data_IF_576986502782
#
_entry.id   IF_576986502782
#
_cell.length_a   1.000
_cell.length_b   1.000
_cell.length_c   1.000
_cell.angle_alpha   90.00
_cell.angle_beta   90.00
_cell.angle_gamma   90.00
#
_symmetry.space_group_name_H-M   'P 1'
#
loop_
_entity.id
_entity.type
_entity.pdbx_description
1 polymer ?
#
# COMPACT_ATOMS: atom_id res chain seq x y z
N UNK A 1 7.44 29.77 -5.78
CA UNK A 1 6.88 29.40 -7.06
C UNK A 1 8.60 29.16 -7.57
N UNK A 2 9.23 28.22 -7.10
CA UNK A 2 10.96 27.89 -7.63
C UNK A 2 10.74 26.86 -8.48
N UNK A 3 11.10 26.52 -10.02
CA UNK A 3 11.52 25.88 -10.92
C UNK A 3 12.43 24.41 -10.71
N UNK A 4 12.15 23.81 -10.49
CA UNK A 4 13.09 22.43 -10.58
C UNK A 4 13.23 22.40 -11.31
N UNK A 5 15.19 21.76 -10.78
CA UNK A 5 16.05 21.63 -12.01
C UNK A 5 16.23 20.37 -12.55
N UNK A 6 16.19 20.56 -13.83
CA UNK A 6 15.83 18.80 -14.87
C UNK A 6 16.95 18.17 -14.56
N UNK A 7 16.67 16.81 -14.52
CA UNK A 7 17.52 15.35 -13.94
C UNK A 7 18.83 15.27 -14.91
N UNK A 8 19.92 14.94 -13.78
CA UNK A 8 21.22 14.69 -14.57
C UNK A 8 21.66 13.83 -16.11
N UNK A 9 20.56 13.86 -16.59
CA UNK A 9 20.20 12.69 -17.75
C UNK A 9 20.89 13.73 -18.90
N UNK A 10 20.28 14.70 -19.02
CA UNK A 10 20.55 15.86 -20.01
C UNK A 10 21.67 16.43 -19.87
N UNK A 11 22.66 16.05 -18.87
CA UNK A 11 24.06 16.82 -18.84
C UNK A 11 25.26 16.02 -19.72
N UNK A 12 24.37 14.87 -20.50
CA UNK A 12 25.53 14.08 -21.02
C UNK A 12 25.58 14.00 -22.58
N UNK A 13 24.02 14.36 -22.93
CA UNK A 13 24.03 14.40 -24.48
C UNK A 13 23.99 15.75 -24.55
N UNK A 14 24.19 16.64 -23.65
CA UNK A 14 25.02 18.11 -24.42
C UNK A 14 26.41 17.87 -24.56
N UNK A 15 26.87 17.37 -23.47
CA UNK A 15 28.38 17.52 -23.65
C UNK A 15 28.48 16.58 -25.42
N UNK A 16 28.42 15.52 -25.44
CA UNK A 16 27.97 14.71 -26.85
C UNK A 16 28.00 15.63 -27.73
N UNK A 17 27.12 16.65 -27.95
CA UNK A 17 26.94 17.88 -28.90
C UNK A 17 28.30 18.25 -29.10
N UNK A 18 28.06 19.19 -27.74
CA UNK A 18 29.02 20.22 -28.19
C UNK A 18 30.85 20.01 -28.64
N UNK A 19 31.08 18.73 -27.91
CA UNK A 19 32.27 18.29 -28.49
C UNK A 19 32.70 17.70 -30.43
N UNK A 20 31.38 17.41 -30.83
CA UNK A 20 31.26 17.14 -32.19
C UNK A 20 31.47 18.46 -32.63
N UNK A 21 30.78 19.85 -32.65
CA UNK A 21 30.98 21.13 -33.22
C UNK A 21 32.22 22.05 -33.17
N UNK A 22 33.33 20.86 -32.53
CA UNK A 22 34.60 21.91 -31.86
C UNK A 22 35.70 21.18 -32.82
N UNK A 23 35.75 19.89 -33.31
CA UNK A 23 36.46 19.22 -34.06
C UNK A 23 36.29 18.59 -35.45
N UNK A 24 36.96 19.43 -36.37
CA UNK A 24 36.93 18.57 -37.25
C UNK A 24 37.68 17.24 -38.16
N UNK A 25 37.12 16.38 -37.39
CA UNK A 25 36.94 15.03 -37.33
C UNK A 25 36.06 14.19 -37.96
N UNK A 26 36.45 14.14 -39.15
CA UNK A 26 35.52 13.02 -39.77
C UNK A 26 34.93 11.82 -39.23
N UNK A 27 33.44 11.71 -39.48
CA UNK A 27 32.50 10.44 -38.86
C UNK A 27 33.23 9.22 -38.59
N UNK A 28 34.22 8.56 -39.35
CA UNK A 28 35.61 7.64 -39.10
C UNK A 28 36.35 7.38 -38.34
N UNK A 29 36.55 8.67 -37.85
CA UNK A 29 37.79 9.06 -36.56
C UNK A 29 36.86 9.00 -34.96
N UNK A 30 35.97 9.63 -35.30
CA UNK A 30 34.99 9.23 -33.71
C UNK A 30 34.82 8.29 -33.98
N UNK A 31 34.20 7.01 -34.50
CA UNK A 31 33.92 6.02 -33.97
C UNK A 31 34.73 4.43 -33.82
N UNK A 32 36.63 5.18 -33.67
CA UNK A 32 37.28 4.03 -32.86
C UNK A 32 37.62 5.21 -31.67
N UNK A 33 37.51 6.24 -31.57
CA UNK A 33 37.44 6.73 -29.37
C UNK A 33 36.32 6.78 -28.91
N UNK A 34 34.72 5.60 -29.36
CA UNK A 34 33.87 5.28 -28.28
C UNK A 34 33.79 3.92 -27.87
N UNK A 35 34.16 3.51 -26.48
CA UNK A 35 34.29 1.96 -26.74
C UNK A 35 33.11 1.58 -26.64
N UNK A 36 33.31 0.22 -27.41
CA UNK A 36 32.12 -0.70 -28.14
C UNK A 36 30.99 -0.84 -27.53
N UNK A 37 31.20 -1.07 -25.78
CA UNK A 37 29.83 -1.29 -25.10
C UNK A 37 29.25 0.02 -25.07
N UNK A 38 29.43 1.87 -24.86
CA UNK A 38 28.83 2.56 -25.01
C UNK A 38 28.11 3.14 -26.87
N UNK A 39 28.95 2.50 -27.79
CA UNK A 39 28.31 2.71 -29.01
C UNK A 39 27.15 1.81 -29.39
N UNK A 40 27.07 0.41 -28.37
CA UNK A 40 26.06 -0.27 -28.66
C UNK A 40 24.84 0.29 -27.66
N UNK A 41 25.12 0.49 -26.63
CA UNK A 41 24.00 1.35 -25.48
C UNK A 41 23.14 2.37 -25.95
N UNK A 42 24.26 3.44 -27.20
CA UNK A 42 23.50 4.95 -27.73
C UNK A 42 22.72 4.23 -28.75
N UNK A 43 23.27 2.91 -29.28
CA UNK A 43 22.97 2.41 -30.71
C UNK A 43 21.13 1.94 -30.12
N UNK A 44 21.15 1.05 -29.19
CA UNK A 44 19.76 0.60 -28.50
C UNK A 44 18.98 1.72 -28.14
N UNK A 45 19.33 2.95 -27.65
CA UNK A 45 18.61 3.75 -27.18
C UNK A 45 17.98 4.72 -28.48
N UNK A 46 18.61 4.58 -29.62
CA UNK A 46 18.40 5.70 -30.65
C UNK A 46 17.54 4.42 -31.55
N UNK A 47 17.21 3.17 -31.51
CA UNK A 47 16.16 2.07 -31.37
C UNK A 47 15.37 1.74 -31.27
N UNK A 48 14.92 2.83 -29.87
CA UNK A 48 13.80 2.44 -28.63
C UNK A 48 12.62 3.26 -29.89
N UNK A 49 12.15 2.15 -30.17
CA UNK A 49 10.78 3.32 -30.44
C UNK A 49 10.10 4.18 -29.43
N UNK A 50 9.56 5.31 -29.46
CA UNK A 50 9.22 6.26 -28.94
C UNK A 50 8.02 5.52 -28.10
N UNK A 51 8.11 5.72 -27.36
CA UNK A 51 7.03 4.92 -26.01
C UNK A 51 5.47 6.08 -26.15
N UNK A 52 4.81 5.64 -26.72
CA UNK A 52 3.40 6.32 -27.09
C UNK A 52 3.17 7.13 -25.79
N UNK A 53 2.95 8.73 -25.84
CA UNK A 53 2.81 9.60 -24.43
C UNK A 53 1.62 8.87 -24.18
N UNK A 54 0.77 8.93 -23.10
CA UNK A 54 -0.39 8.10 -22.86
C UNK A 54 -1.62 9.56 -23.10
N UNK A 55 -0.85 10.56 -23.31
CA UNK A 55 -1.87 11.16 -24.09
C UNK A 55 -2.70 11.33 -25.58
N UNK A 56 -1.97 10.20 -26.16
CA UNK A 56 -2.41 9.76 -27.76
C UNK A 56 -3.07 8.66 -27.61
N UNK A 57 -2.98 7.90 -26.80
CA UNK A 57 -3.56 6.37 -26.83
C UNK A 57 -4.98 5.87 -25.38
N UNK A 58 -5.94 7.18 -25.26
CA UNK A 58 -7.00 6.86 -24.75
C UNK A 58 -7.90 6.15 -25.46
N UNK A 59 -7.84 5.20 -26.39
CA UNK A 59 -9.31 4.61 -26.96
C UNK A 59 -10.45 4.55 -26.69
N UNK A 60 -10.78 4.99 -25.05
CA UNK A 60 -11.98 4.82 -24.35
C UNK A 60 -12.05 6.47 -23.91
N UNK A 61 -11.67 7.31 -24.08
CA UNK A 61 -12.22 8.44 -23.77
C UNK A 61 -12.21 8.90 -21.96
N UNK A 62 -11.69 7.79 -21.54
CA UNK A 62 -11.35 7.78 -20.13
C UNK A 62 -11.05 8.95 -19.51
N UNK A 63 -11.96 9.90 -18.76
CA UNK A 63 -10.78 11.63 -18.14
C UNK A 63 -11.63 11.01 -16.69
N UNK A 64 -10.60 11.48 -15.46
CA UNK A 64 -10.70 11.55 -14.24
C UNK A 64 -10.55 12.83 -14.55
N UNK A 65 -11.46 13.35 -13.00
CA UNK A 65 -11.95 14.43 -12.48
C UNK A 65 -11.90 14.54 -11.09
N UNK A 66 -10.96 15.40 -10.05
CA UNK A 66 -11.17 14.95 -8.73
C UNK A 66 -12.59 15.66 -8.63
N UNK A 67 -13.12 15.52 -7.39
CA UNK A 67 -14.75 15.86 -7.28
C UNK A 67 -14.45 15.11 -5.84
N UNK A 68 -13.62 15.65 -5.49
CA UNK A 68 -13.45 15.42 -3.85
C UNK A 68 -14.25 16.58 -2.70
N UNK A 69 -14.36 17.56 -3.21
CA UNK A 69 -14.50 18.85 -2.73
C UNK A 69 -16.73 18.77 -2.89
N UNK A 70 -16.58 18.22 -4.05
CA UNK A 70 -18.21 18.18 -4.56
C UNK A 70 -18.77 16.81 -4.08
N UNK A 71 -18.10 15.91 -3.55
CA UNK A 71 -18.68 14.45 -3.00
C UNK A 71 -18.90 14.71 -1.75
N UNK A 72 -18.42 15.73 -0.88
CA UNK A 72 -18.57 15.86 0.36
C UNK A 72 -18.14 14.83 1.55
N UNK A 73 -16.75 14.50 0.95
CA UNK A 73 -16.29 13.36 1.73
C UNK A 73 -14.98 14.35 2.36
N UNK A 74 -14.64 14.28 3.57
CA UNK A 74 -13.87 14.71 4.20
C UNK A 74 -12.84 14.39 5.17
N UNK A 75 -13.09 12.93 4.57
CA UNK A 75 -12.15 11.85 5.26
C UNK A 75 -10.44 12.63 5.53
N UNK A 76 -9.77 12.56 6.05
CA UNK A 76 -8.47 12.86 6.09
C UNK A 76 -7.70 11.71 6.84
N UNK A 77 -6.94 11.14 6.15
CA UNK A 77 -5.69 10.22 6.70
C UNK A 77 -4.83 10.75 7.34
N UNK A 78 -4.44 10.05 8.46
CA UNK A 78 -3.74 10.42 9.69
C UNK A 78 -2.93 9.76 9.35
N UNK A 79 -1.39 10.19 9.38
CA UNK A 79 -0.16 9.24 9.09
C UNK A 79 0.46 8.99 10.40
N UNK A 80 0.24 9.77 11.67
CA UNK A 80 0.75 9.23 12.46
C UNK A 80 2.06 9.80 12.75
N UNK A 81 2.61 10.75 12.03
CA UNK A 81 3.75 11.47 11.78
C UNK A 81 4.98 11.33 13.30
N UNK A 82 6.38 10.63 13.23
CA UNK A 82 6.86 10.97 14.33
C UNK A 82 8.42 11.33 13.82
N UNK A 83 8.99 12.19 14.93
CA UNK A 83 10.48 12.44 14.52
C UNK A 83 11.45 11.39 14.97
N UNK A 84 10.66 9.90 15.20
CA UNK A 84 11.87 8.54 15.18
C UNK A 84 11.45 8.44 13.86
N UNK A 85 10.66 8.95 13.07
CA UNK A 85 10.08 8.10 11.93
C UNK A 85 10.13 6.66 11.12
N UNK A 86 9.35 6.12 12.63
CA UNK A 86 8.69 4.62 12.57
C UNK A 86 8.25 4.00 11.09
N UNK A 87 8.48 3.20 10.67
CA UNK A 87 8.73 2.06 9.40
C UNK A 87 7.41 2.25 9.42
N UNK A 88 6.23 2.08 10.48
CA UNK A 88 4.33 2.75 9.96
C UNK A 88 4.19 3.39 9.50
N UNK A 89 4.87 4.54 9.54
CA UNK A 89 4.46 5.78 9.22
C UNK A 89 4.60 5.62 7.77
N UNK A 90 5.11 5.26 6.96
CA UNK A 90 5.64 4.62 5.31
C UNK A 90 4.48 4.25 4.46
N UNK A 91 3.76 3.90 5.00
CA UNK A 91 2.22 3.06 4.36
C UNK A 91 1.16 3.63 4.55
N UNK A 92 0.17 4.16 3.63
CA UNK A 92 -0.99 4.58 3.34
C UNK A 92 -1.80 3.55 3.57
N UNK A 93 -3.14 4.20 4.44
CA UNK A 93 -4.38 3.42 4.85
C UNK A 93 -4.83 2.74 3.46
N UNK A 94 -5.75 1.63 3.36
CA UNK A 94 -6.68 1.62 2.10
C UNK A 94 -7.89 1.76 1.86
N UNK A 95 -8.65 1.97 1.07
CA UNK A 95 -9.67 2.45 0.71
C UNK A 95 -10.95 0.93 -0.01
N UNK A 96 -12.02 0.86 0.43
CA UNK A 96 -12.64 -0.05 -0.01
C UNK A 96 -14.00 0.39 -0.69
N UNK A 97 -14.71 -0.22 -1.67
CA UNK A 97 -15.97 0.33 -2.38
C UNK A 97 -16.92 -0.85 -1.49
N UNK A 98 -17.85 -0.66 -0.83
CA UNK A 98 -18.89 -1.99 -0.73
C UNK A 98 -20.46 -0.96 -0.72
N UNK A 99 -21.75 -1.89 -1.34
CA UNK A 99 -22.69 -1.84 -0.97
C UNK A 99 -23.14 -2.02 0.46
N UNK A 100 -22.82 -1.41 1.55
CA UNK A 100 -23.15 -2.11 2.39
C UNK A 100 -24.68 -2.06 3.52
N UNK A 101 -25.74 -0.97 2.58
CA UNK A 101 -27.15 -1.01 2.98
C UNK A 101 -28.07 -1.67 2.06
N UNK A 102 -27.09 -2.16 0.72
CA UNK A 102 -28.05 -2.94 -0.70
C UNK A 102 -29.27 -1.70 -1.39
N UNK A 103 -28.53 -0.49 -1.32
CA UNK A 103 -29.27 0.29 -2.00
C UNK A 103 -29.04 0.98 -3.52
N UNK A 104 -28.11 -0.33 -3.81
CA UNK A 104 -27.28 0.08 -5.33
C UNK A 104 -26.25 0.97 -5.75
N UNK A 105 -25.74 1.65 -4.64
CA UNK A 105 -24.89 2.69 -4.99
C UNK A 105 -23.63 1.90 -3.91
N UNK A 106 -22.25 2.11 -4.66
CA UNK A 106 -20.94 2.14 -3.99
C UNK A 106 -20.69 2.67 -3.26
N UNK A 107 -20.80 2.62 -1.83
CA UNK A 107 -20.21 3.24 -0.43
C UNK A 107 -19.21 3.25 -0.79
N UNK A 108 -18.24 4.34 0.16
CA UNK A 108 -16.79 4.24 1.05
C UNK A 108 -16.49 3.97 1.96
N UNK A 109 -15.61 3.37 1.98
CA UNK A 109 -14.74 3.01 3.45
C UNK A 109 -13.60 3.49 3.43
N UNK A 110 -12.84 3.66 4.08
CA UNK A 110 -11.47 4.54 4.80
C UNK A 110 -10.87 3.69 6.19
N UNK A 111 -10.04 3.15 5.99
CA UNK A 111 -9.44 2.64 7.16
C UNK A 111 -8.45 4.15 7.22
N UNK A 112 -7.90 4.22 8.54
CA UNK A 112 -7.05 5.25 9.04
C UNK A 112 -5.68 4.74 9.71
N UNK A 113 -4.42 5.15 10.67
CA UNK A 113 -3.61 4.86 11.26
C UNK A 113 -3.72 5.05 12.42
N UNK A 114 -3.49 4.31 13.62
CA UNK A 114 -3.83 4.15 15.25
C UNK A 114 -2.63 5.01 15.63
N UNK A 115 -2.17 4.45 16.82
CA UNK A 115 -1.73 5.23 18.03
C UNK A 115 0.05 4.51 18.39
N UNK A 116 0.93 5.32 18.50
CA UNK A 116 2.34 4.89 18.43
C UNK A 116 2.33 5.30 19.93
N UNK A 117 3.86 4.60 19.94
CA UNK A 117 4.59 5.08 21.67
C UNK A 117 4.70 6.66 21.38
N UNK A 118 5.00 7.33 20.21
CA UNK A 118 5.44 8.74 19.71
C UNK A 118 4.39 9.43 19.58
N UNK A 119 3.16 9.20 19.02
CA UNK A 119 1.74 9.55 18.61
C UNK A 119 0.68 8.81 19.15
N UNK A 120 -0.08 9.55 20.03
CA UNK A 120 -1.08 9.56 20.97
C UNK A 120 -1.77 10.51 21.13
N UNK A 121 -2.89 11.30 19.88
CA UNK A 121 -3.84 12.01 20.76
C UNK A 121 -4.49 11.88 21.17
N UNK A 122 -5.14 12.96 21.64
CA UNK A 122 -6.74 12.52 22.92
C UNK A 122 -8.03 11.69 21.93
N UNK A 123 -7.87 11.27 20.67
CA UNK A 123 -8.80 10.61 20.37
C UNK A 123 -8.01 9.87 18.92
N UNK A 124 -7.98 8.62 19.07
CA UNK A 124 -7.80 7.95 18.03
C UNK A 124 -7.92 8.26 16.67
N UNK A 125 -7.40 7.73 16.00
CA UNK A 125 -8.03 8.03 14.05
C UNK A 125 -8.76 7.47 14.08
N UNK A 126 -9.69 7.56 13.15
CA UNK A 126 -11.06 6.82 13.19
C UNK A 126 -11.11 6.02 11.72
N UNK A 127 -11.80 5.13 11.43
CA UNK A 127 -11.96 4.63 10.03
C UNK A 127 -13.01 5.59 9.45
N UNK A 128 -13.53 5.27 8.11
CA UNK A 128 -15.00 5.96 7.95
C UNK A 128 -15.67 5.09 7.09
N UNK A 129 -16.78 5.51 7.45
CA UNK A 129 -17.78 4.94 6.34
C UNK A 129 -18.79 6.15 5.80
N UNK A 130 -18.57 6.11 4.44
CA UNK A 130 -19.41 7.35 3.78
C UNK A 130 -20.60 6.38 2.73
N UNK A 131 -21.56 6.58 3.17
CA UNK A 131 -22.89 6.33 2.53
C UNK A 131 -22.87 7.08 0.50
N UNK A 132 -23.26 6.67 -0.07
CA UNK A 132 -23.47 7.03 -1.35
C UNK A 132 -24.85 7.62 -1.47
N UNK A 133 -25.45 8.90 -1.43
CA UNK A 133 -26.42 9.73 -1.72
C UNK A 133 -27.07 9.13 -3.01
N UNK A 134 -26.58 8.23 -3.91
CA UNK A 134 -27.07 8.43 -5.66
C UNK A 134 -27.22 9.60 -6.25
N UNK A 135 -26.80 10.71 -6.05
CA UNK A 135 -26.59 11.77 -6.64
C UNK A 135 -25.20 12.57 -6.73
N UNK A 136 -23.76 11.65 -6.55
CA UNK A 136 -22.54 12.05 -6.31
C UNK A 136 -22.28 12.22 -5.40
N UNK A 137 -22.90 12.58 -4.44
CA UNK A 137 -22.41 13.30 -2.78
C UNK A 137 -22.42 12.11 -1.64
N UNK A 138 -22.13 11.94 -0.60
CA UNK A 138 -21.80 11.03 0.09
C UNK A 138 -22.21 11.70 1.50
N UNK A 139 -22.45 11.15 2.40
CA UNK A 139 -22.55 11.60 4.11
C UNK A 139 -21.98 10.27 5.02
N UNK A 140 -20.99 11.22 5.50
CA UNK A 140 -20.75 10.57 6.79
C UNK A 140 -21.65 9.57 7.98
N UNK A 141 -21.77 8.62 7.39
CA UNK A 141 -22.37 7.76 8.73
C UNK A 141 -21.61 6.56 9.58
N UNK A 142 -20.42 7.01 9.86
CA UNK A 142 -19.48 6.59 10.94
C UNK A 142 -20.32 6.09 12.05
N UNK A 143 -20.36 6.76 12.44
CA UNK A 143 -21.01 6.90 14.38
C UNK A 143 -22.28 6.27 14.24
N UNK A 144 -23.37 5.89 12.86
CA UNK A 144 -24.64 5.58 13.47
C UNK A 144 -24.59 3.97 12.67
N UNK A 145 -23.19 3.96 11.71
CA UNK A 145 -22.82 2.63 12.10
C UNK A 145 -22.07 2.10 12.55
N UNK A 146 -21.61 2.33 13.80
CA UNK A 146 -21.20 1.56 15.15
C UNK A 146 -19.32 1.27 14.89
N UNK A 147 -18.58 1.82 13.79
CA UNK A 147 -17.54 1.75 13.37
C UNK A 147 -16.77 2.47 14.03
N UNK A 148 -15.53 1.66 14.76
CA UNK A 148 -14.87 2.89 15.70
C UNK A 148 -13.77 2.53 15.34
N UNK A 149 -12.18 2.69 16.28
CA UNK A 149 -10.77 1.73 16.48
C UNK A 149 -10.44 2.50 17.88
N UNK A 150 -10.26 1.53 18.40
CA UNK A 150 -9.08 1.46 19.76
C UNK A 150 -8.49 2.43 19.64
N UNK A 151 -7.47 2.52 18.54
CA UNK A 151 -6.41 2.87 18.53
C UNK A 151 -5.04 1.91 17.52
N UNK A 152 -6.11 0.54 17.10
CA UNK A 152 -5.65 -0.41 16.23
C UNK A 152 -4.88 0.86 15.12
N UNK A 153 -3.81 0.63 14.54
CA UNK A 153 -2.84 1.14 13.27
C UNK A 153 -3.07 0.33 12.00
N UNK A 154 -4.35 0.73 11.53
CA UNK A 154 -4.49 0.22 10.13
C UNK A 154 -3.68 0.49 8.84
N UNK A 155 -3.77 -0.81 7.75
CA UNK A 155 -3.41 -0.24 6.54
C UNK A 155 -4.46 -0.93 5.50
N UNK A 156 -4.54 -1.76 5.47
CA UNK A 156 -5.61 -2.43 4.35
C UNK A 156 -7.01 -2.89 4.59
N UNK A 157 -8.07 -2.94 3.80
CA UNK A 157 -9.30 -3.41 4.01
C UNK A 157 -9.64 -4.84 3.09
N UNK A 158 -10.34 -5.42 2.99
CA UNK A 158 -10.97 -6.52 2.15
C UNK A 158 -12.12 -6.83 2.46
N UNK A 159 -13.14 -6.77 1.58
CA UNK A 159 -14.52 -6.73 1.63
C UNK A 159 -15.11 -7.95 1.08
N UNK A 160 -16.51 -8.76 1.82
CA UNK A 160 -16.85 -9.53 1.36
C UNK A 160 -17.89 -10.23 2.26
N UNK A 161 -18.99 -10.85 1.51
CA UNK A 161 -19.93 -11.57 2.41
C UNK A 161 -19.55 -12.79 2.78
N UNK A 162 -18.56 -12.59 3.86
CA UNK A 162 -17.87 -14.30 4.41
C UNK A 162 -18.70 -15.01 4.64
N UNK A 163 -20.06 -15.25 5.36
CA UNK A 163 -20.85 -15.76 5.87
C UNK A 163 -22.17 -16.46 5.03
N UNK A 164 -22.30 -14.99 3.74
CA UNK A 164 -23.08 -15.80 2.77
C UNK A 164 -24.77 -15.19 3.47
N UNK A 165 -24.94 -14.14 4.43
CA UNK A 165 -26.08 -13.80 5.06
C UNK A 165 -26.54 -12.64 3.85
N UNK A 166 -25.89 -12.12 2.92
CA UNK A 166 -26.23 -10.97 2.04
C UNK A 166 -25.85 -9.96 1.79
N UNK A 167 -24.83 -9.65 3.09
CA UNK A 167 -24.41 -8.34 3.45
C UNK A 167 -23.08 -8.15 3.33
N UNK A 168 -22.08 -7.39 2.46
CA UNK A 168 -21.07 -7.10 2.99
C UNK A 168 -20.42 -6.87 3.89
N UNK A 169 -19.76 -7.82 4.59
CA UNK A 169 -18.84 -7.89 5.55
C UNK A 169 -17.14 -6.68 5.66
N UNK A 170 -16.48 -6.22 6.63
CA UNK A 170 -15.59 -5.58 6.20
C UNK A 170 -14.66 -6.01 7.29
N UNK A 171 -13.07 -6.73 6.56
CA UNK A 171 -11.99 -6.94 7.16
C UNK A 171 -10.78 -5.89 7.09
N UNK A 172 -10.04 -5.43 8.04
CA UNK A 172 -9.15 -4.77 8.36
C UNK A 172 -8.05 -5.31 8.91
N UNK A 173 -6.74 -4.60 7.89
CA UNK A 173 -5.40 -5.42 8.20
C UNK A 173 -4.56 -3.98 9.33
N UNK A 174 -4.25 -4.51 10.34
CA UNK A 174 -3.83 -4.10 11.10
C UNK A 174 -2.46 -4.18 11.35
N UNK A 175 -1.96 -3.34 12.48
CA UNK A 175 -0.23 -3.45 13.35
C UNK A 175 -0.66 -4.28 14.53
N UNK A 176 -0.57 -5.65 15.03
CA UNK A 176 -0.29 -5.99 16.03
C UNK A 176 -2.08 -6.89 16.23
N UNK A 177 -3.11 -6.12 14.96
CA UNK A 177 -4.39 -6.72 15.91
C UNK A 177 -5.16 -5.93 14.60
N UNK A 178 -5.48 -7.11 13.50
CA UNK A 178 -6.83 -6.91 12.16
C UNK A 178 -7.93 -7.51 12.90
N UNK A 179 -9.10 -6.69 12.10
CA UNK A 179 -10.74 -6.30 12.94
C UNK A 179 -11.54 -6.91 11.60
N UNK A 180 -12.41 -8.27 11.67
CA UNK A 180 -13.67 -8.68 11.36
C UNK A 180 -14.76 -7.42 11.61
N UNK A 181 -15.25 -6.69 11.01
CA UNK A 181 -16.68 -6.18 11.08
C UNK A 181 -17.51 -6.87 10.37
N UNK A 182 -18.70 -7.65 10.89
CA UNK A 182 -20.22 -8.32 10.44
C UNK A 182 -21.11 -6.73 10.50
N UNK A 183 -21.14 -7.20 9.30
CA UNK A 183 -22.68 -6.69 8.59
C UNK A 183 -23.82 -6.60 9.29
N UNK A 184 -24.47 -6.16 9.87
CA UNK A 184 -25.81 -6.69 11.02
C UNK A 184 -26.94 -6.23 9.66
N UNK A 185 -27.08 -5.98 8.62
CA UNK A 185 -28.07 -5.70 7.70
C UNK A 185 -29.13 -4.37 7.93
N UNK A 186 -28.48 -3.54 9.11
CA UNK A 186 -29.07 -2.82 9.34
C UNK A 186 -28.67 -1.48 9.82
N UNK A 187 -27.75 -1.55 9.08
CA UNK A 187 -26.97 -0.76 8.82
C UNK A 187 -26.01 -0.10 10.00
N UNK A 188 -25.87 -1.17 10.80
CA UNK A 188 -24.49 -1.02 12.32
C UNK A 188 -23.73 -2.44 12.10
N UNK A 189 -22.29 -2.24 12.39
CA UNK A 189 -21.68 -3.36 12.42
C UNK A 189 -21.54 -3.65 13.36
N UNK A 190 -21.03 -4.75 13.63
CA UNK A 190 -20.26 -5.96 14.94
C UNK A 190 -18.75 -6.30 15.04
N UNK A 191 -18.01 -5.78 15.66
CA UNK A 191 -16.98 -6.86 15.93
C UNK A 191 -16.71 -8.31 16.29
N UNK A 192 -16.54 -8.79 15.27
CA UNK A 192 -16.90 -10.65 15.63
C UNK A 192 -15.19 -11.01 15.50
N UNK A 193 -14.71 -10.41 15.71
CA UNK A 193 -13.22 -10.76 15.50
C UNK A 193 -12.30 -11.70 16.26
N UNK A 194 -12.70 -11.60 17.62
CA UNK A 194 -12.31 -12.95 18.89
C UNK A 194 -13.17 -13.94 18.76
N UNK A 195 -14.13 -14.05 18.32
CA UNK A 195 -15.24 -14.85 17.81
C UNK A 195 -14.72 -15.64 16.72
N UNK A 196 -14.74 -14.88 15.91
CA UNK A 196 -14.12 -15.86 14.44
C UNK A 196 -12.50 -16.16 14.49
N UNK A 197 -11.84 -15.71 15.21
CA UNK A 197 -10.40 -16.22 15.39
C UNK A 197 -9.86 -15.94 14.11
N UNK A 198 -9.51 -14.68 13.83
CA UNK A 198 -9.26 -13.79 12.20
C UNK A 198 -8.40 -12.71 13.09
N UNK A 199 -7.96 -12.35 14.26
CA UNK A 199 -7.25 -11.01 14.87
C UNK A 199 -6.12 -10.87 14.22
N UNK A 200 -5.25 -11.94 13.86
CA UNK A 200 -3.58 -12.02 13.35
C UNK A 200 -2.75 -11.60 14.01
N UNK A 201 -2.74 -11.51 15.81
CA UNK A 201 -2.86 -11.13 17.07
C UNK A 201 -1.05 -11.14 16.47
N UNK A 202 -0.31 -9.79 17.07
CA UNK A 202 1.44 -10.03 17.40
C UNK A 202 1.74 -9.56 15.64
N UNK A 203 1.31 -9.61 14.44
CA UNK A 203 1.92 -9.75 13.02
C UNK A 203 1.17 -8.29 12.72
N UNK A 204 2.32 -7.73 11.46
CA UNK A 204 1.75 -6.71 11.23
C UNK A 204 1.48 -6.79 9.75
N UNK A 205 -0.09 -7.54 9.76
CA UNK A 205 -0.86 -7.63 8.47
C UNK A 205 -1.30 -6.07 7.49
N UNK A 206 -0.87 -6.19 6.47
CA UNK A 206 -1.01 -5.04 5.25
C UNK A 206 -1.86 -5.00 4.10
N UNK A 207 -2.37 -6.72 4.16
CA UNK A 207 -3.48 -6.21 2.97
C UNK A 207 -4.24 -8.00 3.21
N UNK A 208 -5.38 -8.14 2.45
CA UNK A 208 -6.23 -9.37 2.91
C UNK A 208 -6.75 -9.37 1.48
N UNK A 209 -7.33 -11.00 1.59
CA UNK A 209 -8.02 -11.04 0.43
C UNK A 209 -9.20 -12.24 0.31
N UNK A 210 -10.62 -12.31 0.01
CA UNK A 210 -11.11 -13.28 0.43
C UNK A 210 -11.15 -14.14 -0.69
N UNK A 211 -11.16 -15.25 -0.79
CA UNK A 211 -11.37 -16.32 -2.24
C UNK A 211 -11.83 -17.94 -1.15
N UNK A 212 -11.73 -18.42 -2.01
CA UNK A 212 -12.69 -20.47 -2.10
C UNK A 212 -11.35 -21.13 -2.26
N UNK A 213 -10.26 -21.53 -1.34
CA UNK A 213 -9.29 -21.78 -1.79
C UNK A 213 -9.51 -23.73 -2.23
N UNK A 214 -10.29 -23.77 -1.46
CA UNK A 214 -10.19 -25.84 -1.18
C UNK A 214 -11.91 -25.75 -2.20
N UNK A 215 -12.66 -24.65 -2.65
CA UNK A 215 -13.87 -25.24 -3.70
C UNK A 215 -15.15 -25.66 -2.64
N UNK A 216 -14.91 -25.13 -1.11
CA UNK A 216 -16.04 -25.90 -0.18
C UNK A 216 -17.13 -24.68 -0.67
N UNK A 217 -17.37 -24.00 -1.67
CA UNK A 217 -18.32 -22.47 -1.66
C UNK A 217 -18.62 -21.37 -0.84
N UNK A 218 -17.15 -21.79 0.34
CA UNK A 218 -17.32 -19.99 1.35
C UNK A 218 -15.92 -19.28 1.12
N UNK A 219 -15.87 -18.46 1.53
CA UNK A 219 -15.17 -17.27 1.07
C UNK A 219 -13.76 -17.66 2.01
N UNK A 220 -12.43 -18.43 1.96
CA UNK A 220 -11.69 -18.01 2.91
C UNK A 220 -10.74 -16.73 2.98
N UNK A 221 -10.37 -16.58 4.09
CA UNK A 221 -9.42 -15.28 4.34
C UNK A 221 -7.82 -15.90 4.28
N UNK A 222 -7.27 -14.80 3.29
CA UNK A 222 -5.80 -14.88 3.12
C UNK A 222 -5.12 -13.20 4.10
N UNK A 223 -4.19 -13.71 4.76
CA UNK A 223 -3.89 -12.41 5.41
C UNK A 223 -2.24 -11.75 4.86
N UNK A 224 -1.70 -10.83 4.27
CA UNK A 224 -0.56 -10.53 4.13
C UNK A 224 0.36 -10.31 5.15
N UNK A 225 1.41 -10.55 5.81
CA UNK A 225 2.01 -10.02 6.75
C UNK A 225 3.43 -9.33 6.24
N UNK A 226 3.91 -8.53 6.67
CA UNK A 226 4.91 -7.73 6.24
C UNK A 226 6.38 -8.05 7.16
N UNK A 227 6.50 -7.20 7.87
CA UNK A 227 7.80 -7.62 8.74
C UNK A 227 7.86 -7.77 9.98
N UNK A 228 8.71 -8.66 10.81
CA UNK A 228 8.78 -8.46 12.24
C UNK A 228 9.28 -7.18 12.68
N UNK A 229 8.48 -6.16 13.36
CA UNK A 229 8.79 -4.81 13.46
C UNK A 229 8.11 -4.85 15.32
N UNK A 230 9.03 -4.07 16.09
CA UNK A 230 8.71 -3.80 17.16
C UNK A 230 8.53 -2.09 17.79
N UNK A 231 7.24 -1.60 17.48
CA UNK A 231 6.80 -0.15 17.84
C UNK A 231 7.87 -0.09 19.08
N UNK A 232 7.41 -0.42 20.45
CA UNK A 232 8.16 -0.12 21.39
C UNK A 232 9.53 -0.19 21.53
N UNK A 233 10.37 -1.00 20.76
CA UNK A 233 11.76 -1.01 20.70
C UNK A 233 12.20 -0.99 18.92
N UNK A 234 12.33 0.55 18.42
CA UNK A 234 12.00 0.45 17.12
C UNK A 234 13.44 0.86 16.41
N UNK A 235 13.55 0.08 15.63
CA UNK A 235 15.17 0.13 15.01
C UNK A 235 15.21 1.82 14.04
N UNK A 236 16.08 2.27 14.82
CA UNK A 236 16.17 3.77 13.97
C UNK A 236 17.40 3.26 13.00
N UNK A 237 17.14 4.14 12.05
CA UNK A 237 17.55 4.16 11.05
C UNK A 237 18.50 5.46 10.26
N UNK A 238 19.73 6.03 10.56
CA UNK A 238 19.97 7.34 10.35
C UNK A 238 20.53 7.54 8.45
N UNK A 239 20.35 8.18 8.25
CA UNK A 239 20.45 9.04 7.30
C UNK A 239 21.87 8.51 6.65
N UNK A 240 22.16 7.75 6.15
CA UNK A 240 23.38 6.86 5.37
C UNK A 240 24.60 7.98 4.02
N UNK A 241 24.25 9.06 4.00
CA UNK A 241 24.31 10.23 3.11
C UNK A 241 25.66 10.75 3.91
N UNK A 242 26.52 11.01 3.29
CA UNK A 242 27.87 11.49 3.63
C UNK A 242 27.33 13.27 4.61
N UNK A 243 27.84 13.32 5.43
CA UNK A 243 27.69 15.00 5.40
C UNK A 243 26.07 14.61 6.22
N UNK A 244 25.37 13.85 6.34
CA UNK A 244 24.38 14.29 7.65
C UNK A 244 24.17 13.11 8.50
N UNK A 245 25.17 12.30 8.47
CA UNK A 245 25.59 11.20 9.52
C UNK A 245 25.75 12.24 10.94
N UNK A 246 26.37 13.31 11.11
CA UNK A 246 26.38 14.07 12.54
C UNK A 246 25.49 15.28 13.16
N UNK A 247 24.10 14.98 12.07
CA UNK A 247 23.07 15.91 12.81
C UNK A 247 22.38 15.79 13.54
N UNK A 248 22.16 16.06 14.51
CA UNK A 248 21.60 15.49 15.57
C UNK A 248 19.65 15.57 15.14
N UNK A 249 18.92 14.52 14.76
CA UNK A 249 17.83 14.12 13.78
C UNK A 249 17.76 13.62 12.38
N UNK A 250 19.06 13.26 12.46
CA UNK A 250 19.28 12.73 11.28
C UNK A 250 18.61 11.54 10.83
N UNK A 251 17.59 11.18 11.57
CA UNK A 251 16.68 9.81 11.55
C UNK A 251 16.21 9.61 9.64
N UNK A 252 16.17 8.70 9.23
CA UNK A 252 15.40 8.18 8.06
C UNK A 252 14.65 7.07 7.88
N UNK A 253 13.73 6.45 7.43
CA UNK A 253 13.33 5.57 7.48
C UNK A 253 14.00 4.48 7.19
N UNK A 254 13.90 3.59 7.56
CA UNK A 254 14.19 2.02 7.24
C UNK A 254 14.65 1.38 6.15
N UNK A 255 15.20 0.58 5.95
CA UNK A 255 15.40 -0.03 4.31
C UNK A 255 14.40 -1.39 5.14
N UNK A 256 13.79 -2.17 4.13
CA UNK A 256 12.90 -3.32 4.74
C UNK A 256 13.96 -4.92 4.94
N UNK A 257 15.31 -4.62 4.43
CA UNK A 257 15.76 -5.48 4.90
C UNK A 257 16.39 -5.55 6.14
N UNK A 258 16.40 -4.57 7.07
CA UNK A 258 16.70 -4.06 8.20
C UNK A 258 15.75 -5.28 9.31
N UNK A 259 14.60 -6.06 8.38
CA UNK A 259 13.44 -6.47 9.25
C UNK A 259 13.98 -8.03 9.04
N UNK A 260 13.12 -8.87 9.94
CA UNK A 260 12.84 -10.55 9.43
C UNK A 260 11.42 -10.68 8.49
N UNK A 261 11.23 -10.91 7.87
CA UNK A 261 9.77 -11.38 6.93
C UNK A 261 8.81 -11.91 7.98
N UNK A 262 7.35 -12.04 7.86
CA UNK A 262 6.49 -12.64 8.68
C UNK A 262 5.52 -13.66 7.47
N UNK A 263 5.42 -15.24 7.98
CA UNK A 263 4.99 -15.71 6.99
C UNK A 263 2.97 -15.12 6.80
N UNK A 264 2.32 -15.28 5.70
CA UNK A 264 1.24 -15.36 5.43
C UNK A 264 0.10 -15.97 6.24
N UNK A 265 -1.19 -15.70 6.46
CA UNK A 265 -1.86 -16.49 7.09
C UNK A 265 -2.88 -16.74 6.32
N UNK A 266 -3.08 -18.36 6.10
CA UNK A 266 -4.48 -18.74 5.86
C UNK A 266 -5.92 -19.00 6.41
N UNK A 267 -6.70 -18.87 6.39
CA UNK A 267 -7.53 -18.76 7.38
C UNK A 267 -9.19 -19.83 6.36
N UNK A 268 -9.06 -21.05 7.16
CA UNK A 268 -10.36 -21.41 6.55
C UNK A 268 -11.93 -21.27 7.63
N UNK A 269 -12.86 -21.24 6.41
CA UNK A 269 -14.14 -20.86 6.73
C UNK A 269 -15.04 -22.10 7.70
N UNK A 270 -14.93 -22.22 8.88
CA UNK A 270 -15.46 -23.20 9.23
C UNK A 270 -17.21 -23.62 9.03
N UNK A 271 -18.00 -22.34 8.21
CA UNK A 271 -19.41 -22.27 7.93
C UNK A 271 -20.34 -21.74 9.01
N UNK A 272 -19.41 -21.50 10.46
CA UNK A 272 -20.27 -21.40 11.14
C UNK A 272 -19.77 -20.16 12.22
N UNK A 273 -19.14 -19.42 11.06
CA UNK A 273 -18.98 -17.56 11.85
C UNK A 273 -17.59 -17.81 12.61
N UNK A 274 -16.56 -19.01 12.83
CA UNK A 274 -15.47 -19.45 12.77
C UNK A 274 -14.70 -19.46 11.57
N UNK A 275 -13.19 -19.40 11.89
CA UNK A 275 -11.91 -19.19 10.62
C UNK A 275 -10.94 -20.61 11.83
N UNK A 276 -10.32 -21.53 10.80
CA UNK A 276 -9.13 -22.04 11.45
C UNK A 276 -7.87 -21.68 10.64
N UNK A 277 -6.73 -21.18 11.55
CA UNK A 277 -5.62 -20.84 11.03
C UNK A 277 -5.20 -22.62 10.37
N UNK A 278 -5.17 -22.36 8.77
CA UNK A 278 -4.50 -23.45 7.52
C UNK A 278 -3.10 -23.36 7.43
N UNK A 279 -2.36 -22.23 7.77
CA UNK A 279 -0.73 -21.55 6.87
C UNK A 279 -0.42 -22.79 7.23
N UNK A 280 0.36 -23.46 8.38
CA UNK A 280 1.10 -24.94 8.21
C UNK A 280 0.40 -26.05 7.71
N UNK A 281 -0.46 -26.05 6.70
CA UNK A 281 -0.75 -27.30 5.59
C UNK A 281 0.40 -27.62 4.73
N UNK A 282 0.65 -28.87 4.54
CA UNK A 282 1.52 -28.96 3.63
C UNK A 282 1.57 -28.21 2.21
N UNK A 283 0.12 -28.25 2.17
CA UNK A 283 0.15 -27.46 0.50
C UNK A 283 0.35 -26.42 0.30
N UNK A 284 0.35 -25.83 1.56
CA UNK A 284 0.64 -23.67 1.59
C UNK A 284 1.88 -23.71 2.56
N UNK A 285 2.76 -24.53 3.23
CA UNK A 285 4.11 -24.10 3.63
C UNK A 285 4.49 -23.68 2.90
N UNK A 286 4.40 -21.73 2.67
CA UNK A 286 5.50 -20.94 2.10
C UNK A 286 6.59 -21.53 1.82
N UNK A 287 7.80 -22.07 1.60
CA UNK A 287 9.26 -21.71 1.83
C UNK A 287 9.43 -19.98 2.21
N UNK A 288 9.38 -19.61 3.08
CA UNK A 288 9.58 -17.90 3.55
C UNK A 288 10.70 -17.24 2.12
N UNK A 289 9.86 -17.23 1.46
CA UNK A 289 10.53 -16.12 0.14
C UNK A 289 11.31 -15.26 0.46
N UNK A 290 12.78 -15.54 1.12
CA UNK A 290 13.78 -14.29 1.50
C UNK A 290 13.43 -13.78 0.16
N UNK A 291 13.39 -12.86 0.67
CA UNK A 291 13.63 -11.57 -1.28
C UNK A 291 15.32 -12.11 -1.43
N UNK A 292 14.88 -12.38 -2.33
CA UNK A 292 16.52 -12.30 -3.17
C UNK A 292 17.37 -11.59 -3.18
N UNK A 293 18.45 -11.42 -2.70
CA UNK A 293 19.24 -10.10 -2.00
C UNK A 293 19.45 -9.65 -3.75
N UNK A 294 19.28 -8.98 -3.97
CA UNK A 294 19.46 -8.03 -5.66
C UNK A 294 19.90 -7.74 -5.83
N UNK A 295 21.40 -8.90 -6.33
CA UNK A 295 22.68 -9.01 -6.47
C UNK A 295 23.04 -8.07 -8.34
N UNK A 296 23.50 -6.53 -8.54
CA UNK A 296 23.42 -6.11 -9.48
C UNK A 296 24.69 -7.39 -9.88
N UNK A 297 24.36 -6.90 -11.73
CA UNK A 297 25.25 -8.11 -12.61
C UNK A 297 26.49 -7.73 -12.50
N UNK A 298 27.53 -8.42 -12.12
CA UNK A 298 28.90 -7.95 -12.05
C UNK A 298 29.35 -7.48 -13.54
#
# INVERSE_FOLDING_TARGET
MRLLSPPRRLTFVTLATLLVATADLTAPALAKLIPSRVAIAARELLQQKPVPRIADANPYNVQFRDVTRESGIHFRHERAASPQRLYLETMGAGVAWLDYNQDGYLDAFFVNSGFTPFFHPAQPPQPALYRNNGDGTFTDVTASSKIHSDGTFFFGVAVADYDNDGFPDIYMTGYRHSVLLHNNGDGTFTDVTAKAGVGDDGNWATAAAWFDYDRDGKLDLLVTNYVKYDVDHPVLCGDTRQGLRDLPHSSAYCHPDNFAGTSMRLYHNNADGTFTDVTEKPAWSTTTAKASPWSPPT
#
